data_IF_531484616678
#
_entry.id   IF_531484616678
#
_cell.length_a   1.000
_cell.length_b   1.000
_cell.length_c   1.000
_cell.angle_alpha   90.00
_cell.angle_beta   90.00
_cell.angle_gamma   90.00
#
_symmetry.space_group_name_H-M   'P 1'
#
loop_
_entity.id
_entity.type
_entity.pdbx_description
1 polymer ?
#
# COMPACT_ATOMS: atom_id res chain seq x y z
N UNK A 1 -11.24 -9.39 -36.84
CA UNK A 1 -11.86 -8.83 -35.86
C UNK A 1 -11.22 -9.97 -34.42
N UNK A 2 -9.59 -9.33 -34.27
CA UNK A 2 -9.25 -10.38 -33.07
C UNK A 2 -8.18 -10.20 -32.02
N UNK A 3 -7.83 -8.16 -32.24
CA UNK A 3 -6.79 -8.00 -31.70
C UNK A 3 -7.53 -6.97 -30.18
N UNK A 4 -8.47 -6.73 -29.55
CA UNK A 4 -8.99 -6.00 -29.39
C UNK A 4 -8.75 -6.68 -27.51
N UNK A 5 -9.31 -8.30 -27.80
CA UNK A 5 -9.77 -8.93 -26.38
C UNK A 5 -8.27 -8.83 -25.47
N UNK A 6 -6.74 -8.31 -26.02
CA UNK A 6 -5.25 -8.73 -25.07
C UNK A 6 -5.16 -7.38 -24.22
N UNK A 7 -5.52 -6.65 -25.14
CA UNK A 7 -5.25 -5.07 -24.22
C UNK A 7 -6.12 -5.00 -23.00
N UNK A 8 -7.04 -5.01 -23.44
CA UNK A 8 -7.85 -5.08 -22.17
C UNK A 8 -7.79 -5.78 -20.68
N UNK A 9 -7.34 -7.04 -21.26
CA UNK A 9 -6.60 -8.29 -19.99
C UNK A 9 -5.31 -7.87 -19.66
N UNK A 10 -4.42 -7.46 -20.16
CA UNK A 10 -3.15 -7.00 -19.89
C UNK A 10 -2.88 -5.94 -19.26
N UNK A 11 -3.75 -5.00 -19.25
CA UNK A 11 -4.68 -3.88 -18.11
C UNK A 11 -5.04 -4.12 -17.02
N UNK A 12 -5.89 -5.21 -17.06
CA UNK A 12 -6.28 -5.72 -15.65
C UNK A 12 -5.37 -6.30 -14.72
N UNK A 13 -4.71 -7.39 -15.34
CA UNK A 13 -3.46 -7.49 -14.52
C UNK A 13 -2.59 -7.17 -14.40
N UNK A 14 -2.34 -5.75 -15.26
CA UNK A 14 -1.12 -4.70 -14.51
C UNK A 14 -1.70 -3.83 -13.12
N UNK A 15 -2.79 -4.14 -13.23
CA UNK A 15 -3.92 -2.66 -12.00
C UNK A 15 -3.59 -3.71 -10.94
N UNK A 16 -3.93 -5.43 -10.84
CA UNK A 16 -3.82 -6.22 -10.15
C UNK A 16 -2.24 -6.46 -9.30
N UNK A 17 -1.47 -5.77 -9.81
CA UNK A 17 0.09 -6.26 -9.95
C UNK A 17 0.64 -5.31 -9.05
N UNK A 18 -0.39 -3.82 -9.47
CA UNK A 18 0.43 -2.57 -8.91
C UNK A 18 -0.10 -2.49 -7.48
N UNK A 19 -1.20 -2.97 -7.64
CA UNK A 19 -2.33 -2.89 -6.46
C UNK A 19 -1.12 -2.64 -4.96
N UNK A 20 -0.94 -1.48 -3.93
CA UNK A 20 -0.59 -1.96 -3.38
C UNK A 20 -1.31 -2.52 -1.85
N UNK A 21 -0.28 -3.72 -1.41
CA UNK A 21 -1.17 -4.90 -0.85
C UNK A 21 -0.92 -4.06 1.15
N UNK A 22 -2.58 -3.19 1.07
CA UNK A 22 -2.80 -2.74 2.18
C UNK A 22 -3.08 -3.77 3.72
N UNK A 23 -3.51 -5.21 3.23
CA UNK A 23 -3.40 -6.03 4.01
C UNK A 23 -2.06 -6.53 4.88
N UNK A 24 -0.94 -6.43 3.99
CA UNK A 24 0.50 -6.94 4.36
C UNK A 24 0.32 -5.61 5.43
N UNK A 25 0.32 -4.23 5.15
CA UNK A 25 1.11 -2.84 5.93
C UNK A 25 -0.02 -3.25 7.32
N UNK A 26 -1.18 -3.45 7.22
CA UNK A 26 -2.26 -3.82 8.50
C UNK A 26 -1.26 -4.81 9.22
N UNK A 27 -1.25 -5.88 8.84
CA UNK A 27 -0.56 -7.07 9.47
C UNK A 27 0.64 -6.95 10.12
N UNK A 28 2.10 -5.87 9.18
CA UNK A 28 3.02 -5.23 9.85
C UNK A 28 2.48 -4.18 11.08
N UNK A 29 1.39 -3.30 10.83
CA UNK A 29 0.79 -2.64 11.59
C UNK A 29 0.27 -2.94 12.79
N UNK A 30 -0.24 -4.27 13.15
CA UNK A 30 -0.80 -5.34 14.21
C UNK A 30 0.31 -5.70 15.27
N UNK A 31 1.62 -5.90 14.70
CA UNK A 31 2.93 -6.31 14.98
C UNK A 31 3.62 -5.48 15.65
N UNK A 32 3.41 -3.89 15.31
CA UNK A 32 4.13 -2.85 16.15
C UNK A 32 3.52 -2.44 17.11
N UNK A 33 2.03 -2.43 17.20
CA UNK A 33 1.11 -2.53 18.23
C UNK A 33 1.52 -3.60 19.82
N UNK A 34 1.92 -4.76 19.61
CA UNK A 34 2.47 -5.42 20.76
C UNK A 34 3.50 -4.87 21.67
N UNK A 35 4.25 -4.34 21.05
CA UNK A 35 5.19 -3.60 22.63
C UNK A 35 4.33 -2.63 22.92
N UNK A 36 3.49 -1.88 22.62
CA UNK A 36 2.41 -1.13 23.40
C UNK A 36 1.29 -1.97 24.21
N UNK A 37 0.76 -3.11 23.61
CA UNK A 37 0.20 -3.72 24.65
C UNK A 37 0.84 -4.12 25.94
N UNK A 38 2.09 -5.04 25.94
CA UNK A 38 3.09 -5.07 26.74
C UNK A 38 3.27 -4.04 27.47
N UNK A 39 3.74 -2.95 27.30
CA UNK A 39 4.30 -1.83 28.08
C UNK A 39 2.91 -1.14 28.77
N UNK A 40 1.72 -1.36 28.49
CA UNK A 40 0.41 -1.16 29.01
C UNK A 40 0.45 -2.26 30.53
N UNK A 41 0.40 -3.45 30.07
CA UNK A 41 0.64 -4.27 30.95
C UNK A 41 1.28 -4.24 32.36
N UNK A 42 2.65 -3.74 31.78
CA UNK A 42 3.25 -3.69 32.76
C UNK A 42 3.27 -2.29 33.60
N UNK A 43 2.79 -1.47 33.09
CA UNK A 43 2.39 0.05 34.19
C UNK A 43 1.34 -0.77 34.82
N UNK A 44 0.02 -1.41 34.40
CA UNK A 44 -1.00 -1.46 35.09
C UNK A 44 -0.17 -2.78 36.16
N UNK A 45 0.91 -3.21 35.94
CA UNK A 45 1.47 -4.52 37.19
C UNK A 45 2.66 -3.75 37.91
N UNK A 46 3.03 -2.68 37.94
CA UNK A 46 3.88 -1.51 38.36
C UNK A 46 5.33 -2.37 38.72
N UNK A 47 5.47 -3.30 37.27
CA UNK A 47 6.81 -4.23 37.26
C UNK A 47 8.04 -3.12 37.22
N UNK A 48 8.44 -2.35 37.36
CA UNK A 48 9.00 -0.85 36.94
C UNK A 48 10.43 -1.58 36.69
N UNK A 49 11.26 -2.87 36.73
CA UNK A 49 12.46 -3.40 36.40
C UNK A 49 11.82 -3.70 35.03
N UNK A 50 10.81 -4.20 34.31
CA UNK A 50 10.27 -4.32 32.92
C UNK A 50 10.87 -2.97 32.12
N UNK A 51 9.73 -2.56 32.68
CA UNK A 51 9.67 -0.66 31.97
C UNK A 51 10.59 -0.03 31.11
N UNK A 52 11.54 -0.26 32.25
CA UNK A 52 13.12 0.57 30.47
C UNK A 52 12.75 -0.45 29.96
N UNK A 53 13.06 -1.41 29.34
CA UNK A 53 13.23 -2.13 28.43
C UNK A 53 12.32 -2.46 27.64
N UNK A 54 10.96 -2.34 27.67
CA UNK A 54 9.52 -1.83 26.96
C UNK A 54 9.13 -0.87 26.89
N UNK A 55 9.68 0.21 27.43
CA UNK A 55 10.46 1.47 26.79
C UNK A 55 10.65 1.82 25.88
N UNK A 56 12.17 1.14 25.78
CA UNK A 56 12.90 1.22 24.63
C UNK A 56 12.56 0.36 23.41
N UNK A 57 11.99 -0.40 23.50
CA UNK A 57 11.26 -1.12 22.51
C UNK A 57 10.48 -0.61 21.72
N UNK A 58 9.07 -0.03 22.48
CA UNK A 58 8.06 0.92 22.11
C UNK A 58 8.35 1.94 21.49
N UNK A 59 9.52 2.70 21.91
CA UNK A 59 10.39 3.80 21.50
C UNK A 59 10.82 3.69 19.73
N UNK A 60 11.26 2.47 19.76
CA UNK A 60 11.89 1.71 18.43
C UNK A 60 11.01 1.05 17.76
N UNK A 61 9.72 0.69 18.12
CA UNK A 61 8.68 0.56 16.98
C UNK A 61 7.47 1.80 16.36
N UNK A 62 7.56 2.58 17.12
CA UNK A 62 6.78 4.00 16.76
C UNK A 62 7.87 4.39 15.63
N UNK A 63 9.21 4.85 15.17
CA UNK A 63 8.99 5.33 13.98
C UNK A 63 9.39 3.97 12.75
N UNK A 64 9.72 3.11 13.10
CA UNK A 64 9.04 1.73 12.24
C UNK A 64 7.62 1.89 11.83
N UNK A 65 6.56 1.53 12.74
CA UNK A 65 5.26 1.83 12.25
C UNK A 65 4.97 2.63 11.47
N UNK A 66 5.74 4.06 11.51
CA UNK A 66 5.46 4.69 10.77
C UNK A 66 5.95 4.92 9.49
N UNK A 67 7.08 4.57 9.33
CA UNK A 67 7.76 4.57 7.90
C UNK A 67 6.89 3.68 7.54
N UNK A 68 6.78 2.33 7.99
CA UNK A 68 5.74 1.54 7.20
C UNK A 68 4.22 2.05 6.75
N UNK A 69 4.09 3.11 7.43
CA UNK A 69 2.97 3.55 6.75
C UNK A 69 3.01 4.85 5.97
N UNK A 70 4.14 5.34 5.95
CA UNK A 70 4.42 6.72 5.15
C UNK A 70 5.14 5.86 3.52
N UNK A 71 5.67 4.75 3.78
CA UNK A 71 5.85 3.62 2.89
C UNK A 71 4.88 3.36 1.55
N UNK A 72 3.91 2.72 2.35
CA UNK A 72 2.30 2.66 2.14
C UNK A 72 1.85 4.15 1.61
N UNK A 73 1.83 4.83 2.03
CA UNK A 73 1.73 6.39 1.31
C UNK A 73 2.02 6.55 -0.13
N UNK A 74 3.29 6.58 -0.15
CA UNK A 74 4.04 6.84 -1.20
C UNK A 74 3.93 5.64 -2.01
N UNK A 75 4.16 4.61 -2.09
CA UNK A 75 3.34 3.58 -2.87
C UNK A 75 1.92 3.85 -3.45
N UNK A 76 1.24 3.94 -2.66
CA UNK A 76 -0.48 4.85 -3.24
C UNK A 76 -0.76 5.67 -4.37
N UNK A 77 0.15 6.60 -3.88
CA UNK A 77 0.79 8.51 -4.65
C UNK A 77 1.26 7.37 -5.98
N UNK A 78 2.16 6.67 -6.11
CA UNK A 78 2.63 6.65 -7.26
C UNK A 78 1.52 5.57 -7.52
N UNK A 79 1.09 4.88 -7.31
CA UNK A 79 -0.03 4.12 -8.37
C UNK A 79 -1.00 4.78 -8.81
N UNK A 80 -1.49 5.95 -7.85
CA UNK A 80 -2.73 6.89 -8.57
C UNK A 80 -2.04 7.71 -9.47
N UNK A 81 -0.55 7.79 -9.80
CA UNK A 81 -0.21 8.35 -10.64
C UNK A 81 -0.48 7.79 -11.89
N UNK A 82 0.58 6.76 -12.20
CA UNK A 82 0.67 5.69 -12.68
C UNK A 82 -0.70 5.31 -13.28
N UNK A 83 -1.46 4.95 -12.98
CA UNK A 83 -2.81 4.72 -13.24
C UNK A 83 -3.61 5.77 -13.57
N UNK A 84 -3.47 7.09 -13.33
CA UNK A 84 -3.96 7.94 -14.36
C UNK A 84 -3.29 8.06 -15.34
N UNK A 85 -2.24 8.22 -15.48
CA UNK A 85 -1.34 8.03 -16.65
C UNK A 85 -1.62 7.20 -18.05
N UNK A 86 -2.08 5.40 -17.32
CA UNK A 86 -2.10 4.84 -18.25
C UNK A 86 -4.22 4.88 -18.58
N UNK A 87 -4.75 5.23 -17.84
CA UNK A 87 -6.00 5.38 -17.99
C UNK A 87 -6.12 6.59 -19.29
N UNK A 88 -5.74 7.86 -19.16
CA UNK A 88 -5.67 8.43 -19.98
C UNK A 88 -4.57 8.27 -21.62
N UNK A 89 -3.51 7.33 -20.97
CA UNK A 89 -3.11 6.85 -22.84
C UNK A 89 -4.35 5.86 -23.25
N UNK A 90 -5.46 5.20 -22.92
CA UNK A 90 -5.82 3.85 -22.77
C UNK A 90 -7.27 4.91 -24.21
N UNK A 91 -7.42 5.99 -23.23
CA UNK A 91 -8.80 7.01 -23.67
C UNK A 91 -8.41 7.45 -24.91
N UNK A 92 -6.78 8.52 -24.96
CA UNK A 92 -6.47 8.42 -26.78
C UNK A 92 -6.73 7.46 -27.81
N UNK A 93 -6.16 6.42 -27.03
CA UNK A 93 -6.08 5.16 -28.56
C UNK A 93 -7.59 4.73 -28.71
N UNK A 94 -8.45 4.56 -27.86
CA UNK A 94 -9.58 4.47 -28.09
C UNK A 94 -10.04 5.22 -29.09
N UNK A 95 -9.99 6.52 -28.95
CA UNK A 95 -10.23 7.38 -29.75
C UNK A 95 -9.38 7.72 -31.30
N UNK A 96 -8.57 7.62 -31.48
CA UNK A 96 -7.84 7.32 -32.46
C UNK A 96 -7.84 5.52 -32.95
N UNK A 97 -8.85 4.88 -32.90
CA UNK A 97 -9.44 4.10 -32.94
C UNK A 97 -10.66 3.93 -34.03
N UNK A 98 -11.13 4.59 -33.43
CA UNK A 98 -12.78 5.01 -33.81
C UNK A 98 -12.94 5.89 -35.17
N UNK A 99 -12.04 7.10 -34.58
CA UNK A 99 -11.64 7.95 -36.17
C UNK A 99 -10.90 7.00 -37.29
N UNK A 100 -10.40 6.16 -37.23
CA UNK A 100 -10.00 5.14 -38.04
C UNK A 100 -10.30 3.84 -38.88
N UNK A 101 -12.25 3.71 -37.95
CA UNK A 101 -13.15 2.88 -38.83
C UNK A 101 -14.19 3.90 -38.97
N UNK A 102 -14.14 4.76 -39.36
CA UNK A 102 -15.19 5.91 -39.95
C UNK A 102 -14.74 6.51 -41.39
N UNK A 103 -13.33 5.92 -41.65
CA UNK A 103 -13.32 5.70 -42.63
C UNK A 103 -12.64 4.61 -43.91
#
# INVERSE_FOLDING_TARGET
MRKNKTKETSLKDLEKLLKPKLIAHICYGLIYIGPYLHLYLIHIEKSYERLLTATILTGICLPLFTLNWVWYFYELKHYKSAAKELYEESIINMEECNSKEEV
#
